data_IF_820073547586
#
_entry.id   IF_820073547586
#
_cell.length_a   1.000
_cell.length_b   1.000
_cell.length_c   1.000
_cell.angle_alpha   90.00
_cell.angle_beta   90.00
_cell.angle_gamma   90.00
#
_symmetry.space_group_name_H-M   'P 1'
#
loop_
_entity.id
_entity.type
_entity.pdbx_description
1 polymer ?
#
# COMPACT_ATOMS: atom_id res chain seq x y z
N UNK A 1 -47.91 -44.26 -25.69
CA UNK A 1 -46.79 -44.41 -24.95
C UNK A 1 -46.43 -43.47 -23.97
N UNK A 2 -46.28 -44.13 -22.90
CA UNK A 2 -46.77 -43.41 -21.67
C UNK A 2 -45.41 -43.38 -20.30
N UNK A 3 -44.87 -42.04 -20.58
CA UNK A 3 -44.36 -41.59 -19.20
C UNK A 3 -42.88 -42.02 -18.82
N UNK A 4 -41.76 -41.50 -18.34
CA UNK A 4 -41.13 -41.58 -16.94
C UNK A 4 -40.10 -40.22 -17.28
N UNK A 5 -40.57 -39.77 -15.82
CA UNK A 5 -39.92 -38.59 -15.02
C UNK A 5 -38.72 -39.17 -14.15
N UNK A 6 -37.58 -38.70 -14.37
CA UNK A 6 -36.35 -38.57 -13.10
C UNK A 6 -35.85 -37.57 -12.84
N UNK A 7 -36.39 -37.10 -11.51
CA UNK A 7 -35.93 -36.22 -10.45
C UNK A 7 -34.67 -36.62 -9.71
N UNK A 8 -33.59 -35.43 -10.61
CA UNK A 8 -32.63 -36.00 -9.60
C UNK A 8 -32.60 -34.39 -8.59
N UNK A 9 -32.79 -34.82 -7.55
CA UNK A 9 -32.24 -34.66 -5.67
C UNK A 9 -30.82 -33.64 -5.78
N UNK A 10 -30.99 -32.13 -5.87
CA UNK A 10 -29.80 -31.07 -5.94
C UNK A 10 -30.17 -31.33 -4.12
N UNK A 11 -29.00 -31.71 -3.34
CA UNK A 11 -28.15 -31.68 -2.48
C UNK A 11 -27.96 -30.35 -1.83
N UNK A 12 -28.60 -29.42 -1.50
CA UNK A 12 -28.01 -28.61 -0.49
C UNK A 12 -27.16 -28.66 0.32
N UNK A 13 -25.84 -28.69 0.21
CA UNK A 13 -24.82 -28.91 0.89
C UNK A 13 -24.74 -27.49 1.53
N UNK A 14 -25.05 -27.34 2.41
CA UNK A 14 -25.51 -25.98 3.51
C UNK A 14 -23.94 -26.45 4.30
N UNK A 15 -22.65 -25.97 4.03
CA UNK A 15 -21.54 -26.04 5.14
C UNK A 15 -21.92 -25.34 6.00
N UNK A 16 -22.09 -25.40 7.35
CA UNK A 16 -21.90 -24.57 7.97
C UNK A 16 -20.74 -24.18 8.27
N UNK A 17 -20.25 -22.65 8.40
CA UNK A 17 -19.54 -22.14 8.79
C UNK A 17 -19.38 -21.86 10.05
N UNK A 18 -18.40 -23.15 10.79
CA UNK A 18 -18.10 -23.13 11.99
C UNK A 18 -17.84 -22.06 12.43
N UNK A 19 -18.52 -20.88 12.70
CA UNK A 19 -17.92 -20.11 14.17
C UNK A 19 -17.47 -20.59 15.15
N UNK A 20 -16.28 -21.60 15.32
CA UNK A 20 -15.16 -21.94 16.24
C UNK A 20 -15.05 -20.27 17.01
N UNK A 21 -15.73 -19.57 17.74
CA UNK A 21 -15.06 -18.95 18.87
C UNK A 21 -14.29 -19.13 19.25
N UNK A 22 -12.16 -18.98 18.47
CA UNK A 22 -11.37 -19.73 19.09
C UNK A 22 -11.44 -19.23 20.80
N UNK A 23 -11.26 -19.98 21.84
CA UNK A 23 -10.78 -19.88 22.79
C UNK A 23 -9.59 -18.60 22.20
N UNK A 24 -9.27 -17.44 23.43
CA UNK A 24 -8.59 -16.08 23.01
C UNK A 24 -7.16 -16.49 22.09
N UNK A 25 -7.22 -16.30 21.37
CA UNK A 25 -5.23 -16.16 20.61
C UNK A 25 -4.75 -15.18 21.04
N UNK A 26 -3.92 -16.06 22.20
CA UNK A 26 -2.92 -15.21 23.13
C UNK A 26 -2.29 -13.93 21.97
N UNK A 27 -1.70 -14.43 20.68
CA UNK A 27 -0.68 -13.46 19.82
C UNK A 27 -1.07 -12.06 20.31
N UNK A 28 -0.18 -11.19 20.03
CA UNK A 28 -0.71 -10.13 19.56
C UNK A 28 -1.35 -9.71 18.50
N UNK A 29 -1.73 -8.25 18.71
CA UNK A 29 -2.67 -8.36 17.43
C UNK A 29 -2.40 -8.03 16.18
N UNK A 30 -0.90 -7.89 15.64
CA UNK A 30 -0.35 -8.03 14.48
C UNK A 30 0.13 -9.47 14.37
N UNK A 31 0.57 -10.42 14.80
CA UNK A 31 0.48 -12.21 14.65
C UNK A 31 -0.99 -12.36 14.37
N UNK A 32 -2.43 -11.86 14.84
CA UNK A 32 -3.46 -12.88 14.52
C UNK A 32 -4.02 -13.46 13.27
N UNK A 33 -4.50 -14.11 13.14
CA UNK A 33 -4.93 -15.12 12.25
C UNK A 33 -6.21 -13.88 11.24
N UNK A 34 -7.20 -13.40 12.27
CA UNK A 34 -7.86 -12.34 11.74
C UNK A 34 -7.88 -11.13 11.31
N UNK A 35 -6.55 -10.53 11.95
CA UNK A 35 -5.77 -8.82 11.64
C UNK A 35 -5.52 -9.49 10.34
N UNK A 36 -4.36 -10.31 9.68
CA UNK A 36 -3.58 -11.04 8.77
C UNK A 36 -4.96 -10.87 7.15
N UNK A 37 -6.20 -11.87 7.81
CA UNK A 37 -6.96 -12.16 7.09
C UNK A 37 -7.74 -10.45 6.54
N UNK A 38 -7.89 -9.75 7.66
CA UNK A 38 -8.27 -8.06 7.07
C UNK A 38 -7.45 -6.77 5.84
N UNK A 39 -6.27 -7.58 6.60
CA UNK A 39 -4.84 -7.48 6.17
C UNK A 39 -4.81 -7.22 4.59
N UNK A 40 -5.01 -8.46 4.32
CA UNK A 40 -5.04 -9.01 3.13
C UNK A 40 -6.05 -8.47 1.90
N UNK A 41 -7.35 -8.02 2.55
CA UNK A 41 -8.62 -7.31 2.05
C UNK A 41 -8.28 -5.97 1.60
N UNK A 42 -7.50 -5.23 2.72
CA UNK A 42 -7.08 -3.37 2.92
C UNK A 42 -6.27 -3.61 1.58
N UNK A 43 -4.90 -4.61 1.65
CA UNK A 43 -4.04 -4.45 0.65
C UNK A 43 -4.50 -5.00 -0.94
N UNK A 44 -5.42 -5.57 -0.88
CA UNK A 44 -6.20 -6.27 -2.24
C UNK A 44 -6.95 -4.70 -2.91
N UNK A 45 -6.90 -3.69 -2.29
CA UNK A 45 -8.01 -2.37 -2.46
C UNK A 45 -9.77 -2.85 -2.69
N UNK A 46 -10.36 -4.11 -2.31
CA UNK A 46 -11.31 -4.52 -1.68
C UNK A 46 -12.29 -3.40 -0.80
N UNK A 47 -12.48 -1.91 -1.81
CA UNK A 47 -12.90 -1.32 -0.56
C UNK A 47 -14.10 -1.70 0.73
N UNK A 48 -15.30 -2.07 -0.08
CA UNK A 48 -16.30 -2.81 0.40
C UNK A 48 -15.99 -4.12 1.89
N UNK A 49 -14.85 -4.84 1.02
CA UNK A 49 -14.75 -5.99 1.93
C UNK A 49 -13.91 -5.56 3.35
N UNK A 50 -13.08 -4.41 3.23
CA UNK A 50 -12.08 -3.62 4.16
C UNK A 50 -12.95 -2.68 4.85
N UNK A 51 -14.07 -2.21 4.66
CA UNK A 51 -14.85 -1.74 5.33
C UNK A 51 -15.71 -2.18 5.98
N UNK A 52 -16.17 -3.54 5.83
CA UNK A 52 -16.69 -4.76 6.48
C UNK A 52 -15.55 -5.34 7.38
N UNK A 53 -14.68 -5.67 7.40
CA UNK A 53 -13.51 -6.53 8.02
C UNK A 53 -12.94 -5.40 8.90
N UNK A 54 -12.72 -4.38 8.31
CA UNK A 54 -12.18 -3.30 9.60
C UNK A 54 -13.11 -3.35 10.88
N UNK A 55 -14.56 -2.60 10.55
CA UNK A 55 -16.01 -2.48 11.46
C UNK A 55 -15.67 -3.73 12.46
N UNK A 56 -15.73 -4.85 11.90
CA UNK A 56 -16.22 -5.83 12.80
C UNK A 56 -14.36 -6.27 13.56
N UNK A 57 -13.27 -5.50 13.57
CA UNK A 57 -12.40 -5.53 14.48
C UNK A 57 -12.38 -4.61 15.65
N UNK A 58 -12.89 -3.24 14.62
CA UNK A 58 -13.42 -2.07 16.09
C UNK A 58 -14.05 -2.25 16.65
N UNK A 59 -15.16 -2.66 16.68
CA UNK A 59 -16.26 -3.55 17.67
C UNK A 59 -16.05 -4.33 18.41
N UNK A 60 -15.18 -5.39 18.37
CA UNK A 60 -14.80 -6.26 19.06
C UNK A 60 -14.42 -5.93 20.67
N UNK A 61 -14.97 -7.04 21.09
CA UNK A 61 -14.60 -6.53 22.44
C UNK A 61 -13.05 -6.52 23.06
N UNK A 62 -12.20 -7.73 22.16
CA UNK A 62 -10.70 -8.30 22.34
C UNK A 62 -10.00 -6.47 21.93
N UNK A 63 -8.99 -6.09 23.10
CA UNK A 63 -8.31 -5.09 22.65
C UNK A 63 -7.35 -5.08 21.13
N UNK A 64 -7.07 -6.57 21.17
CA UNK A 64 -6.30 -6.76 20.21
C UNK A 64 -6.86 -6.99 19.04
N UNK A 65 -8.02 -7.36 18.91
CA UNK A 65 -8.56 -6.80 17.53
C UNK A 65 -9.01 -5.86 17.07
N UNK A 66 -9.29 -4.71 18.42
CA UNK A 66 -9.50 -3.53 18.31
C UNK A 66 -8.07 -2.31 17.81
N UNK A 67 -7.26 -3.47 18.25
CA UNK A 67 -5.33 -2.69 18.09
C UNK A 67 -5.13 -2.53 16.44
N UNK A 68 -5.61 -3.81 15.99
CA UNK A 68 -5.95 -4.24 14.45
C UNK A 68 -6.94 -3.39 13.47
N UNK A 69 -8.02 -3.48 13.76
CA UNK A 69 -8.85 -2.48 13.54
C UNK A 69 -8.36 -0.89 13.30
N UNK A 70 -7.81 -0.35 14.36
CA UNK A 70 -7.71 1.09 14.27
C UNK A 70 -6.41 1.12 13.43
N UNK A 71 -5.58 0.48 13.68
CA UNK A 71 -4.02 0.64 12.25
C UNK A 71 -4.43 -0.03 11.01
N UNK A 72 -5.61 -0.92 10.54
CA UNK A 72 -5.90 -0.61 9.20
C UNK A 72 -6.75 -0.26 8.98
N UNK A 73 -7.50 0.82 9.20
CA UNK A 73 -8.04 1.62 9.41
C UNK A 73 -7.64 2.98 9.19
N UNK A 74 -5.99 2.83 9.60
CA UNK A 74 -5.05 4.53 9.53
C UNK A 74 -4.65 3.69 8.08
N UNK A 75 -4.21 2.54 7.61
CA UNK A 75 -3.41 2.18 6.50
C UNK A 75 -4.66 1.83 5.34
N UNK A 76 -5.79 1.64 5.08
CA UNK A 76 -6.88 1.94 4.39
C UNK A 76 -6.85 3.72 3.59
N UNK A 77 -6.53 4.38 4.60
CA UNK A 77 -7.09 5.85 4.52
C UNK A 77 -5.41 6.52 3.52
N UNK A 78 -4.28 5.69 4.30
CA UNK A 78 -3.43 5.70 2.68
C UNK A 78 -3.31 5.21 1.60
N UNK A 79 -3.77 3.94 1.42
CA UNK A 79 -4.34 3.29 0.25
C UNK A 79 -5.09 4.14 -0.16
N UNK A 80 -6.41 4.70 -0.07
CA UNK A 80 -7.13 5.68 -0.63
C UNK A 80 -6.77 6.89 -1.54
N UNK A 81 -5.60 7.40 -0.33
CA UNK A 81 -4.86 8.71 -0.89
C UNK A 81 -3.76 8.19 -2.18
N UNK A 82 -3.72 6.71 -2.42
CA UNK A 82 -2.54 6.19 -3.31
C UNK A 82 -3.59 6.49 -4.63
N UNK A 83 -4.53 5.75 -4.48
CA UNK A 83 -5.60 5.21 -5.14
C UNK A 83 -6.19 6.75 -6.03
N UNK A 84 -6.83 7.84 -5.02
CA UNK A 84 -7.48 9.13 -5.32
C UNK A 84 -6.41 10.20 -5.22
N UNK A 85 -5.52 9.88 -4.76
CA UNK A 85 -5.09 11.50 -4.63
C UNK A 85 -5.17 12.24 -3.04
N UNK A 86 -3.75 12.88 -2.58
CA UNK A 86 -4.28 13.48 -1.56
C UNK A 86 -4.92 14.77 -1.56
N UNK A 87 -6.03 14.15 -1.65
CA UNK A 87 -7.29 15.70 -1.53
C UNK A 87 -7.29 16.15 -0.46
N UNK A 88 -7.52 17.10 0.28
CA UNK A 88 -8.32 17.75 1.43
C UNK A 88 -8.81 16.86 2.26
N UNK A 89 -10.16 16.36 1.28
CA UNK A 89 -10.53 15.30 2.05
C UNK A 89 -10.13 13.94 2.59
N UNK A 90 -9.26 13.62 1.73
CA UNK A 90 -8.42 12.47 2.43
C UNK A 90 -7.17 12.90 3.05
N UNK A 91 -6.96 13.61 2.80
CA UNK A 91 -5.70 14.06 3.75
C UNK A 91 -6.93 14.58 5.37
N UNK A 92 -7.62 15.01 5.28
CA UNK A 92 -8.76 15.08 7.01
C UNK A 92 -9.09 13.04 7.51
N UNK A 93 -9.08 12.73 6.58
CA UNK A 93 -9.72 11.31 6.66
C UNK A 93 -8.23 10.75 7.21
N UNK A 94 -7.39 10.94 6.59
CA UNK A 94 -6.10 9.91 6.97
C UNK A 94 -5.39 10.18 8.65
N UNK A 95 -5.58 12.09 8.82
CA UNK A 95 -5.15 12.42 10.05
C UNK A 95 -6.57 12.08 11.10
N UNK A 96 -7.90 11.93 11.00
CA UNK A 96 -8.67 11.32 11.92
C UNK A 96 -8.19 10.19 12.20
N UNK A 97 -7.80 8.96 11.82
CA UNK A 97 -7.62 8.18 11.76
C UNK A 97 -6.26 7.51 12.33
N UNK A 98 -5.46 8.83 12.22
CA UNK A 98 -4.10 8.55 13.10
C UNK A 98 -4.29 9.20 14.21
N UNK A 99 -5.43 10.34 14.46
CA UNK A 99 -5.92 10.49 15.59
C UNK A 99 -6.44 9.74 16.57
N UNK A 100 -7.11 8.84 16.12
CA UNK A 100 -7.64 7.65 16.57
C UNK A 100 -6.94 6.45 16.82
N UNK A 101 -5.75 6.06 16.52
CA UNK A 101 -5.32 5.06 16.55
C UNK A 101 -3.92 5.85 17.53
N UNK A 102 -3.91 6.46 17.92
CA UNK A 102 -2.66 7.47 18.67
C UNK A 102 -3.56 7.85 19.97
N UNK A 103 -4.65 7.66 20.60
CA UNK A 103 -5.82 8.28 21.44
C UNK A 103 -5.89 6.59 21.57
N UNK A 104 -6.35 5.78 20.97
CA UNK A 104 -6.29 4.29 21.01
C UNK A 104 -5.00 3.53 22.03
N UNK A 105 -3.49 4.24 21.68
CA UNK A 105 -2.60 3.40 21.85
C UNK A 105 -2.06 4.07 23.43
N UNK A 106 -2.54 5.50 23.57
CA UNK A 106 -2.21 6.08 24.99
C UNK A 106 -3.63 5.18 26.18
N UNK A 107 -4.66 5.36 25.30
CA UNK A 107 -5.38 4.83 26.44
C UNK A 107 -5.13 3.53 26.81
N UNK A 108 -4.65 2.05 26.29
CA UNK A 108 -3.77 1.24 26.45
C UNK A 108 -2.88 0.29 26.59
N UNK A 109 -2.03 1.52 26.39
CA UNK A 109 -1.07 1.29 27.08
C UNK A 109 -0.03 0.27 28.26
N UNK A 110 -0.94 0.86 28.94
CA UNK A 110 -0.86 0.19 30.76
C UNK A 110 -1.06 -1.88 29.98
N UNK A 111 -1.69 -2.07 29.16
CA UNK A 111 -2.32 -3.55 28.88
C UNK A 111 -1.20 -4.31 28.38
N UNK A 112 -0.04 -2.94 27.56
CA UNK A 112 0.91 -4.08 26.61
C UNK A 112 1.82 -3.36 26.12
N UNK A 113 3.26 -3.04 25.86
CA UNK A 113 3.83 -2.45 24.97
C UNK A 113 3.37 -2.81 23.53
N UNK A 114 2.95 -3.72 23.04
CA UNK A 114 2.13 -3.91 21.51
C UNK A 114 0.81 -2.99 21.17
N UNK A 115 0.42 -2.09 22.20
CA UNK A 115 -1.14 -1.15 22.26
C UNK A 115 0.37 -0.24 21.89
N UNK A 116 1.53 0.64 22.84
CA UNK A 116 2.03 1.72 23.38
C UNK A 116 2.68 1.80 21.88
N UNK A 117 3.03 0.51 21.30
CA UNK A 117 3.93 1.12 19.93
C UNK A 117 3.20 1.50 19.19
N UNK A 118 1.96 1.47 19.52
CA UNK A 118 0.55 2.34 17.77
C UNK A 118 1.33 3.80 17.76
N UNK A 119 1.67 3.75 18.99
CA UNK A 119 2.01 5.61 19.38
C UNK A 119 2.72 5.63 18.26
N UNK A 120 4.24 5.71 18.11
CA UNK A 120 5.30 5.66 17.41
C UNK A 120 4.88 4.90 15.99
N UNK A 121 3.96 4.71 15.37
CA UNK A 121 3.93 4.38 14.20
C UNK A 121 2.60 5.24 13.98
N UNK A 122 1.89 5.76 14.45
CA UNK A 122 0.68 6.85 14.11
C UNK A 122 1.57 8.21 14.09
N UNK A 123 2.37 8.54 14.95
CA UNK A 123 3.21 9.52 14.90
C UNK A 123 4.11 9.84 13.19
N UNK A 124 4.97 8.79 13.28
CA UNK A 124 5.40 8.48 12.20
C UNK A 124 5.08 8.60 10.53
N UNK A 125 3.36 8.05 10.79
CA UNK A 125 2.40 8.37 9.80
C UNK A 125 2.15 9.85 9.87
N UNK A 126 1.75 10.17 10.65
CA UNK A 126 1.35 11.82 10.84
C UNK A 126 2.55 12.95 10.47
N UNK A 127 3.74 12.71 10.05
CA UNK A 127 4.80 13.10 9.31
C UNK A 127 4.92 13.13 8.03
N UNK A 128 4.26 12.24 7.47
CA UNK A 128 3.96 12.61 6.13
C UNK A 128 2.71 13.42 5.81
N UNK A 129 1.63 13.14 6.19
CA UNK A 129 0.52 13.90 6.72
C UNK A 129 0.89 15.06 6.47
N UNK A 130 0.97 15.67 7.58
CA UNK A 130 1.64 17.72 7.79
C UNK A 130 2.36 17.35 6.36
N UNK A 131 3.61 17.03 5.83
CA UNK A 131 4.12 17.22 4.64
C UNK A 131 3.26 17.39 3.88
N UNK A 132 2.15 17.07 3.48
CA UNK A 132 1.45 16.81 2.13
C UNK A 132 0.52 17.51 2.25
N UNK A 133 0.26 18.55 3.72
CA UNK A 133 -0.36 19.73 3.83
C UNK A 133 0.39 20.79 3.72
N UNK A 134 1.61 20.43 3.54
CA UNK A 134 2.45 21.84 3.82
C UNK A 134 2.86 22.38 4.44
N UNK A 135 2.11 21.58 6.07
CA UNK A 135 2.69 22.35 7.41
C UNK A 135 4.58 21.35 7.61
N UNK A 136 5.32 21.66 6.74
CA UNK A 136 6.47 21.57 7.46
C UNK A 136 7.33 21.09 8.41
N UNK A 137 7.11 22.69 8.98
CA UNK A 137 7.77 23.03 10.48
C UNK A 137 7.05 22.04 11.14
N UNK A 138 5.78 21.92 11.26
CA UNK A 138 5.10 20.86 12.46
C UNK A 138 5.78 18.65 12.28
N UNK A 139 5.74 18.89 10.72
CA UNK A 139 6.01 17.77 10.36
C UNK A 139 7.47 17.16 11.05
N UNK A 140 8.40 18.27 10.65
CA UNK A 140 9.60 18.18 11.88
C UNK A 140 9.20 18.19 13.22
N UNK A 141 8.99 18.75 13.69
CA UNK A 141 8.44 18.32 14.90
C UNK A 141 7.83 17.23 15.65
N UNK A 142 7.05 16.53 14.50
CA UNK A 142 6.11 15.44 14.86
C UNK A 142 7.71 14.34 14.67
N UNK A 143 7.89 14.62 13.72
CA UNK A 143 9.73 13.17 13.01
C UNK A 143 10.67 13.47 14.03
N UNK A 144 10.60 14.47 15.09
CA UNK A 144 11.62 14.82 16.24
C UNK A 144 10.93 13.79 17.17
N UNK A 145 9.46 13.96 17.31
CA UNK A 145 9.28 13.11 18.45
C UNK A 145 8.59 11.51 18.53
N UNK A 146 8.47 11.54 17.08
CA UNK A 146 8.52 9.99 16.65
C UNK A 146 9.92 9.03 16.83
N UNK A 147 11.39 10.32 16.45
CA UNK A 147 12.17 9.38 16.78
C UNK A 147 12.85 9.39 18.12
N UNK A 148 12.30 10.24 18.95
CA UNK A 148 12.71 9.77 20.55
C UNK A 148 12.10 9.09 21.06
N UNK A 149 10.61 8.53 20.69
CA UNK A 149 9.57 7.64 21.03
C UNK A 149 10.22 6.36 20.24
N UNK A 150 10.90 6.02 19.67
CA UNK A 150 11.14 5.11 18.73
C UNK A 150 12.82 4.98 19.17
N UNK A 151 13.27 5.60 19.68
CA UNK A 151 14.69 5.35 20.65
C UNK A 151 14.67 4.39 22.21
N UNK A 152 13.34 4.84 22.56
CA UNK A 152 12.82 4.77 23.85
C UNK A 152 12.35 3.57 23.92
N UNK A 153 11.79 3.16 22.74
CA UNK A 153 10.85 1.41 22.26
C UNK A 153 12.55 0.54 22.19
N UNK A 154 13.02 0.89 21.25
CA UNK A 154 14.22 0.31 20.95
C UNK A 154 15.14 0.05 22.26
N UNK A 155 15.43 0.69 23.16
CA UNK A 155 16.08 0.42 24.45
C UNK A 155 15.17 -0.54 25.08
N UNK A 156 13.99 -1.15 24.90
CA UNK A 156 13.06 -2.03 25.54
C UNK A 156 12.99 -3.49 25.11
N UNK A 157 13.59 -3.82 23.95
CA UNK A 157 13.33 -4.80 23.36
C UNK A 157 12.83 -4.41 21.53
N UNK A 158 12.47 -5.30 20.90
CA UNK A 158 11.68 -4.86 19.58
C UNK A 158 11.03 -5.65 18.82
N UNK A 159 9.70 -5.24 18.44
CA UNK A 159 8.44 -5.65 18.22
C UNK A 159 8.20 -5.13 16.54
N UNK A 160 7.45 -6.25 15.82
CA UNK A 160 7.54 -6.13 14.36
C UNK A 160 6.86 -4.55 14.18
N UNK A 161 6.01 -3.69 15.14
CA UNK A 161 5.78 -2.31 14.78
C UNK A 161 7.07 -1.66 15.04
N UNK A 162 7.88 -1.72 16.06
CA UNK A 162 9.20 -1.07 16.25
C UNK A 162 10.07 -1.27 15.12
N UNK A 163 10.25 -2.03 14.70
CA UNK A 163 10.98 -2.56 13.75
C UNK A 163 10.46 -2.08 12.45
N UNK A 164 9.29 -1.99 12.44
CA UNK A 164 8.66 -1.69 11.14
C UNK A 164 9.03 0.60 10.79
N UNK A 165 8.49 0.57 12.02
CA UNK A 165 8.89 2.61 12.07
C UNK A 165 10.15 2.60 11.94
N UNK A 166 11.72 1.80 12.71
CA UNK A 166 12.49 2.03 12.89
C UNK A 166 13.71 1.67 11.22
N UNK A 167 12.49 0.27 10.83
CA UNK A 167 12.81 0.77 9.60
C UNK A 167 13.07 1.81 8.08
N UNK A 168 11.55 2.26 8.26
CA UNK A 168 10.65 3.71 7.62
C UNK A 168 11.55 4.47 8.26
N UNK A 169 11.55 5.21 9.18
CA UNK A 169 12.52 6.14 9.71
C UNK A 169 14.08 6.27 9.13
N UNK A 170 14.64 5.15 9.27
CA UNK A 170 16.30 4.91 9.48
C UNK A 170 16.97 4.40 7.70
N UNK A 171 16.03 4.63 7.23
CA UNK A 171 16.01 4.27 5.48
C UNK A 171 15.64 5.07 4.95
N UNK A 172 14.65 5.84 5.22
CA UNK A 172 14.53 7.50 4.56
C UNK A 172 15.54 8.23 4.71
N UNK A 173 16.67 8.28 6.02
CA UNK A 173 17.45 9.31 5.97
C UNK A 173 18.52 8.64 5.26
N UNK A 174 18.60 7.21 4.86
CA UNK A 174 19.58 7.02 3.86
C UNK A 174 19.22 7.70 2.02
N UNK A 175 17.74 7.66 2.31
CA UNK A 175 17.69 8.10 0.83
C UNK A 175 17.61 9.66 0.59
N UNK A 176 17.91 10.27 1.94
CA UNK A 176 18.29 11.87 1.50
C UNK A 176 19.64 11.85 1.62
N UNK A 177 19.73 12.33 0.39
CA UNK A 177 21.58 13.14 -0.21
C UNK A 177 22.00 13.83 1.52
N UNK A 178 23.47 14.13 0.80
CA UNK A 178 24.18 14.20 2.12
C UNK A 178 23.50 15.47 2.75
N UNK A 179 23.81 16.48 2.05
CA UNK A 179 23.01 17.87 2.92
C UNK A 179 22.02 17.98 3.84
N UNK A 180 21.00 17.37 2.64
CA UNK A 180 19.55 16.83 3.90
C UNK A 180 19.72 16.08 4.61
N UNK A 181 20.61 15.05 4.70
CA UNK A 181 20.68 14.16 5.95
C UNK A 181 21.47 14.80 6.88
N UNK A 182 22.53 15.76 6.40
CA UNK A 182 22.98 16.58 7.46
C UNK A 182 21.60 17.63 8.84
N UNK A 183 21.17 18.35 7.58
CA UNK A 183 20.08 19.12 8.34
C UNK A 183 18.95 18.15 8.84
N UNK A 184 18.84 17.02 8.67
CA UNK A 184 17.97 16.12 9.63
C UNK A 184 18.72 15.71 10.74
N UNK A 185 19.95 15.67 11.11
CA UNK A 185 20.87 15.20 11.77
C UNK A 185 20.87 16.25 12.93
N UNK A 186 21.06 17.75 12.48
CA UNK A 186 20.82 18.76 13.30
C UNK A 186 19.64 19.40 13.99
N UNK A 187 18.80 18.46 13.02
CA UNK A 187 17.57 18.92 13.38
C UNK A 187 16.98 17.53 14.95
N UNK A 188 17.85 17.33 14.92
CA UNK A 188 18.01 15.88 16.05
C UNK A 188 17.24 14.35 15.48
N UNK A 189 17.10 14.15 14.37
CA UNK A 189 16.70 13.10 13.17
C UNK A 189 18.20 12.77 13.10
N UNK A 190 18.19 11.04 13.80
CA UNK A 190 19.03 10.02 13.90
C UNK A 190 18.83 8.59 13.62
N UNK A 191 19.28 8.12 12.66
CA UNK A 191 19.33 6.39 12.85
C UNK A 191 20.68 6.06 11.60
N UNK A 192 21.14 5.25 12.07
CA UNK A 192 21.33 4.54 10.56
C UNK A 192 20.90 3.66 9.53
N UNK A 193 20.74 4.68 8.47
CA UNK A 193 20.51 3.91 7.26
C UNK A 193 20.15 1.78 7.47
N UNK A 194 21.38 1.87 7.27
CA UNK A 194 22.36 0.11 7.67
C UNK A 194 20.90 -0.50 8.59
N UNK A 195 21.17 0.14 9.80
CA UNK A 195 19.73 -0.75 10.55
C UNK A 195 18.10 -0.49 10.06
N UNK A 196 18.03 0.58 9.45
CA UNK A 196 16.52 0.52 8.87
C UNK A 196 16.63 -0.23 7.99
N UNK A 197 17.36 -0.51 7.15
CA UNK A 197 17.12 -1.60 5.69
C UNK A 197 17.14 -3.30 6.38
N UNK A 198 18.03 -3.37 7.48
CA UNK A 198 18.23 -4.65 8.49
C UNK A 198 16.58 -4.88 9.21
N UNK A 199 16.08 -3.51 9.82
CA UNK A 199 15.09 -3.79 10.22
C UNK A 199 13.77 -4.15 9.09
N UNK A 200 13.59 -3.29 8.38
CA UNK A 200 12.75 -3.80 7.24
C UNK A 200 12.77 -5.19 6.33
N UNK A 201 13.93 -5.70 6.58
CA UNK A 201 14.46 -7.03 6.04
C UNK A 201 13.48 -7.71 6.81
N UNK A 202 13.68 -7.49 8.33
CA UNK A 202 13.34 -8.61 9.58
C UNK A 202 11.68 -8.36 9.47
N UNK A 203 11.14 -7.54 9.16
CA UNK A 203 9.74 -7.58 9.19
C UNK A 203 8.83 -7.92 7.61
N UNK A 204 9.65 -7.81 6.91
CA UNK A 204 8.88 -8.18 5.34
C UNK A 204 9.61 -9.89 5.23
N UNK A 205 10.47 -10.73 5.56
CA UNK A 205 11.14 -11.78 6.29
C UNK A 205 9.62 -12.52 7.08
N UNK A 206 9.18 -11.93 8.47
CA UNK A 206 8.41 -12.10 9.34
C UNK A 206 7.12 -12.50 8.83
N UNK A 207 6.49 -12.88 9.81
CA UNK A 207 4.58 -13.21 9.72
C UNK A 207 3.95 -12.26 10.25
N UNK A 208 4.16 -10.97 10.79
CA UNK A 208 3.36 -9.92 10.72
C UNK A 208 2.49 -9.17 9.66
N UNK A 209 1.44 -8.60 10.03
CA UNK A 209 0.54 -7.74 9.26
C UNK A 209 1.50 -7.02 8.24
N UNK A 210 2.62 -6.37 9.03
CA UNK A 210 3.43 -5.37 8.41
C UNK A 210 4.11 -5.92 6.95
N UNK A 211 3.78 -7.66 7.43
CA UNK A 211 5.00 -7.90 5.81
C UNK A 211 4.74 -7.48 4.79
N UNK A 212 3.82 -7.24 4.04
CA UNK A 212 3.30 -6.82 2.89
C UNK A 212 3.39 -5.11 2.56
N UNK A 213 3.41 -4.69 3.66
CA UNK A 213 3.68 -2.95 3.80
C UNK A 213 5.29 -2.55 3.68
N UNK A 214 6.28 -4.20 4.75
CA UNK A 214 7.59 -3.78 4.60
C UNK A 214 7.76 -4.18 3.13
N UNK A 215 7.61 -4.97 3.02
CA UNK A 215 7.77 -5.36 1.25
C UNK A 215 7.35 -4.00 0.53
N UNK A 216 6.48 -3.98 0.55
CA UNK A 216 6.40 -2.49 -0.50
C UNK A 216 6.80 -1.27 -0.46
N UNK A 217 7.65 -0.96 0.61
CA UNK A 217 8.61 -0.02 1.21
C UNK A 217 9.83 -0.35 0.64
N UNK A 218 10.52 -1.58 1.25
CA UNK A 218 11.13 -2.21 0.34
C UNK A 218 11.55 -2.13 -0.81
N UNK A 219 10.46 -2.30 -1.64
CA UNK A 219 10.49 -2.28 -2.99
C UNK A 219 10.69 -0.79 -3.73
N UNK A 220 10.41 0.49 -2.56
CA UNK A 220 10.36 1.80 -3.16
C UNK A 220 12.35 1.85 -3.01
N UNK A 221 12.47 1.40 -1.63
CA UNK A 221 13.74 1.82 -1.08
C UNK A 221 14.85 1.10 -2.33
N UNK A 222 14.55 -0.21 -2.52
CA UNK A 222 15.58 -0.83 -3.71
C UNK A 222 15.55 -0.04 -4.70
N UNK A 223 14.34 0.82 -5.38
CA UNK A 223 14.57 1.27 -6.56
C UNK A 223 15.19 2.64 -6.60
N UNK A 224 15.74 3.43 -5.93
CA UNK A 224 16.43 4.77 -5.61
C UNK A 224 17.97 3.92 -5.66
N UNK A 225 17.94 3.17 -4.94
CA UNK A 225 19.73 3.11 -3.85
C UNK A 225 19.85 1.42 -5.41
N UNK A 226 19.14 1.16 -6.79
CA UNK A 226 19.42 0.64 -7.46
C UNK A 226 21.35 0.20 -8.24
N UNK A 227 21.36 1.33 -8.34
CA UNK A 227 22.64 2.17 -8.63
C UNK A 227 24.00 1.77 -7.53
N UNK A 228 23.35 2.01 -6.55
CA UNK A 228 24.77 1.77 -5.02
C UNK A 228 24.67 0.19 -4.60
N UNK A 229 23.61 -0.60 -5.33
CA UNK A 229 23.85 -1.89 -4.56
C UNK A 229 22.37 -1.77 -3.53
N UNK A 230 21.37 -2.16 -3.78
CA UNK A 230 20.29 -2.09 -2.68
C UNK A 230 20.25 -3.38 -1.60
N UNK A 231 20.39 -3.08 -0.55
CA UNK A 231 20.28 -4.29 0.50
C UNK A 231 19.31 -5.10 0.21
N UNK A 232 18.02 -4.42 -0.22
CA UNK A 232 16.71 -5.45 -0.42
C UNK A 232 16.84 -5.76 -1.77
N UNK A 233 17.74 -6.23 -2.65
CA UNK A 233 18.04 -6.52 -3.49
C UNK A 233 17.36 -6.28 -4.95
N UNK A 234 17.09 -6.73 -6.19
CA UNK A 234 16.34 -6.58 -6.88
C UNK A 234 14.66 -5.63 -6.79
N UNK A 235 14.60 -4.88 -7.13
CA UNK A 235 12.93 -3.84 -6.94
C UNK A 235 12.29 -4.70 -7.97
N UNK A 236 12.24 -4.86 -9.34
CA UNK A 236 11.43 -5.59 -9.90
C UNK A 236 10.95 -6.90 -9.06
N UNK A 237 12.09 -7.89 -8.54
CA UNK A 237 11.41 -9.44 -8.08
C UNK A 237 10.50 -8.73 -6.58
N UNK A 238 10.95 -8.10 -5.68
CA UNK A 238 10.15 -7.33 -4.82
C UNK A 238 8.67 -7.18 -5.89
N UNK A 239 8.58 -6.24 -6.46
CA UNK A 239 7.36 -5.73 -7.13
C UNK A 239 6.71 -6.94 -7.45
N UNK A 240 7.49 -8.27 -8.67
CA UNK A 240 6.67 -9.13 -8.47
C UNK A 240 6.18 -9.91 -7.75
N UNK A 241 6.61 -10.03 -6.49
CA UNK A 241 6.11 -10.53 -4.92
C UNK A 241 4.94 -10.32 -4.97
N UNK A 242 5.10 -8.76 -4.78
CA UNK A 242 3.57 -7.94 -4.25
C UNK A 242 2.27 -8.25 -5.40
N UNK A 243 2.79 -8.35 -6.79
CA UNK A 243 1.90 -8.61 -7.52
C UNK A 243 0.80 -10.02 -7.41
N UNK A 244 2.28 -10.55 -7.40
CA UNK A 244 1.37 -12.15 -7.70
C UNK A 244 0.73 -12.53 -5.96
N UNK A 245 0.79 -11.65 -4.84
CA UNK A 245 0.33 -11.91 -3.70
C UNK A 245 -1.11 -11.25 -3.46
N UNK A 246 -0.98 -10.18 -4.73
CA UNK A 246 -2.25 -8.96 -4.68
C UNK A 246 -2.53 -8.69 -6.05
N UNK A 247 -3.03 -9.57 -6.88
CA UNK A 247 -3.04 -9.53 -8.85
C UNK A 247 -4.52 -8.54 -8.67
N UNK A 248 -5.26 -8.43 -7.63
CA UNK A 248 -5.87 -7.51 -7.92
C UNK A 248 -5.67 -6.02 -7.67
N UNK A 249 -4.69 -5.33 -7.00
CA UNK A 249 -4.18 -4.39 -6.25
C UNK A 249 -3.84 -3.86 -7.81
N UNK A 250 -4.84 -2.68 -8.32
CA UNK A 250 -4.08 -2.24 -9.91
C UNK A 250 -3.18 -1.01 -9.11
N UNK A 251 -3.09 -0.65 -8.17
CA UNK A 251 -1.70 0.37 -7.51
C UNK A 251 -0.44 -0.32 -7.04
N UNK A 252 -0.35 -1.63 -7.09
CA UNK A 252 0.85 -2.43 -7.26
C UNK A 252 1.30 -2.84 -8.45
N UNK A 253 -0.24 -3.23 -9.19
CA UNK A 253 -0.08 -3.67 -10.96
C UNK A 253 0.51 -2.71 -11.66
N UNK A 254 0.28 -1.33 -11.20
CA UNK A 254 0.79 -0.49 -12.00
C UNK A 254 1.94 -0.30 -11.57
N UNK A 255 2.44 0.12 -10.48
CA UNK A 255 4.14 0.20 -10.10
C UNK A 255 4.79 -0.16 -10.80
N UNK A 256 4.19 -1.88 -10.39
CA UNK A 256 5.42 -2.87 -11.14
C UNK A 256 5.20 -2.67 -12.99
N UNK A 257 4.23 -2.55 -13.23
CA UNK A 257 4.28 -2.50 -14.85
C UNK A 257 4.86 -1.38 -15.54
N UNK A 258 5.00 0.02 -14.46
CA UNK A 258 5.60 1.47 -14.29
C UNK A 258 7.24 0.69 -14.64
N UNK A 259 7.75 0.17 -13.52
CA UNK A 259 9.26 -0.20 -13.53
C UNK A 259 9.59 -0.97 -14.44
N UNK A 260 8.55 -2.04 -14.94
CA UNK A 260 9.06 -2.37 -16.17
C UNK A 260 9.21 -2.37 -17.59
N UNK A 261 8.09 -1.20 -17.66
CA UNK A 261 8.24 -0.41 -18.83
C UNK A 261 9.42 -0.06 -18.88
N UNK A 262 9.66 0.74 -17.56
CA UNK A 262 11.31 1.92 -17.48
C UNK A 262 12.49 0.47 -17.98
N UNK A 263 12.31 -0.32 -17.69
CA UNK A 263 13.28 -1.36 -18.16
C UNK A 263 13.20 -1.87 -19.68
N UNK A 264 12.33 -1.37 -20.42
CA UNK A 264 11.97 -1.98 -21.67
C UNK A 264 11.05 -3.13 -21.61
N UNK A 265 10.83 -3.74 -20.57
CA UNK A 265 10.07 -4.60 -20.36
C UNK A 265 8.44 -4.65 -20.83
N UNK A 266 8.18 -4.04 -21.81
CA UNK A 266 6.65 -3.84 -22.22
C UNK A 266 5.62 -5.21 -22.10
N UNK A 267 6.27 -5.88 -22.56
CA UNK A 267 5.53 -7.66 -23.00
C UNK A 267 4.87 -7.94 -21.29
N UNK A 268 6.19 -8.02 -20.25
CA UNK A 268 5.80 -8.39 -19.37
C UNK A 268 5.13 -7.43 -18.44
N UNK A 269 5.08 -5.86 -18.85
CA UNK A 269 4.48 -4.51 -18.11
C UNK A 269 2.53 -5.18 -18.39
N UNK A 270 2.07 -5.50 -19.50
CA UNK A 270 1.08 -5.54 -20.31
C UNK A 270 0.97 -6.84 -20.13
N UNK A 271 1.73 -7.78 -19.43
CA UNK A 271 0.61 -8.93 -19.19
C UNK A 271 0.19 -8.79 -17.27
N UNK A 272 0.81 -8.35 -16.90
CA UNK A 272 0.28 -7.79 -15.72
C UNK A 272 -0.88 -6.54 -15.70
N UNK A 273 -0.65 -5.70 -16.24
CA UNK A 273 -1.83 -5.06 -16.54
C UNK A 273 -2.95 -4.84 -17.49
N UNK A 274 -2.81 -5.82 -18.30
CA UNK A 274 -4.07 -6.34 -19.23
C UNK A 274 -5.17 -7.00 -18.17
N UNK A 275 -5.43 -7.81 -17.01
CA UNK A 275 -6.16 -8.04 -16.27
C UNK A 275 -6.93 -6.57 -15.58
N UNK A 276 -6.46 -5.87 -15.03
CA UNK A 276 -7.14 -4.75 -14.73
C UNK A 276 -6.89 -3.99 -15.72
N UNK A 277 -6.75 -3.31 -17.08
CA UNK A 277 -7.36 -2.86 -18.08
C UNK A 277 -8.84 -3.45 -18.42
N UNK A 278 -9.26 -4.61 -18.39
CA UNK A 278 -10.04 -5.34 -18.95
C UNK A 278 -11.44 -5.05 -17.65
N UNK A 279 -11.00 -5.56 -16.45
CA UNK A 279 -11.56 -4.74 -15.38
C UNK A 279 -12.39 -3.58 -15.62
N UNK A 280 -11.66 -2.46 -15.70
CA UNK A 280 -11.55 -1.10 -15.97
C UNK A 280 -12.60 -0.85 -16.94
N UNK A 281 -12.85 -1.57 -18.35
CA UNK A 281 -13.16 -1.72 -19.61
C UNK A 281 -14.80 -2.40 -19.42
N UNK A 282 -14.81 -3.22 -18.29
CA UNK A 282 -15.74 -3.75 -18.02
C UNK A 282 -16.87 -3.42 -17.22
N UNK A 283 -16.22 -2.60 -15.82
CA UNK A 283 -16.48 -1.97 -14.92
C UNK A 283 -16.11 -0.48 -14.70
N UNK A 284 -16.28 0.74 -15.14
CA UNK A 284 -15.61 1.84 -15.14
C UNK A 284 -15.72 2.45 -13.89
N UNK A 285 -16.64 1.61 -13.50
CA UNK A 285 -16.84 2.08 -12.05
C UNK A 285 -16.24 1.33 -10.86
N UNK A 286 -14.98 0.48 -10.90
CA UNK A 286 -14.51 -0.41 -9.62
C UNK A 286 -13.29 0.62 -9.95
N UNK A 287 -12.64 1.34 -9.84
CA UNK A 287 -11.17 1.96 -9.35
C UNK A 287 -11.93 3.26 -9.73
N UNK A 288 -11.06 4.06 -9.09
CA UNK A 288 -11.19 5.58 -9.09
C UNK A 288 -10.83 6.20 -10.29
N UNK A 289 -10.97 7.47 -10.29
CA UNK A 289 -10.47 7.82 -12.20
C UNK A 289 -9.23 7.63 -12.19
N UNK A 290 -8.60 8.49 -10.89
CA UNK A 290 -6.78 8.52 -11.15
C UNK A 290 -6.04 7.04 -11.59
N UNK A 291 -6.46 6.50 -10.86
CA UNK A 291 -5.84 4.64 -10.70
C UNK A 291 -5.91 4.38 -12.34
N UNK A 292 -7.33 4.90 -12.99
CA UNK A 292 -7.89 4.25 -14.14
C UNK A 292 -7.01 4.50 -15.43
N UNK A 293 -6.66 6.29 -15.08
CA UNK A 293 -6.11 6.74 -16.46
C UNK A 293 -4.74 6.54 -16.26
N UNK A 294 -4.11 6.06 -15.09
CA UNK A 294 -2.64 5.85 -14.75
C UNK A 294 -2.59 4.25 -15.55
N UNK A 295 -3.32 3.49 -15.52
CA UNK A 295 -3.64 2.05 -16.21
C UNK A 295 -3.66 2.38 -16.96
N UNK A 296 -4.62 3.36 -17.69
CA UNK A 296 -4.70 3.16 -19.16
C UNK A 296 -3.78 4.16 -19.91
N UNK A 297 -2.32 4.82 -19.17
CA UNK A 297 -1.33 5.67 -19.74
C UNK A 297 -0.40 4.23 -19.88
N UNK A 298 -0.43 3.39 -18.89
CA UNK A 298 0.88 2.39 -18.42
C UNK A 298 0.51 1.63 -20.14
N UNK A 299 -0.49 1.26 -19.96
CA UNK A 299 -1.18 0.10 -21.13
C UNK A 299 -0.59 0.66 -22.78
N UNK A 300 -1.22 2.04 -22.82
CA UNK A 300 -1.19 2.70 -23.95
C UNK A 300 0.27 3.21 -24.27
N UNK A 301 0.79 3.01 -23.73
CA UNK A 301 2.67 3.31 -23.80
C UNK A 301 3.27 2.18 -24.16
N UNK A 302 2.86 1.11 -23.39
CA UNK A 302 3.34 -0.33 -24.06
C UNK A 302 3.36 -0.55 -25.38
N UNK A 303 1.80 -0.76 -25.53
CA UNK A 303 1.42 -0.40 -26.74
C UNK A 303 1.71 -0.04 -27.66
N UNK A 304 1.86 1.22 -27.71
CA UNK A 304 2.70 2.25 -28.60
C UNK A 304 4.23 1.54 -28.73
N UNK A 305 4.70 1.05 -28.14
CA UNK A 305 6.31 0.18 -28.01
C UNK A 305 6.14 -1.10 -28.72
N UNK A 306 5.04 -1.62 -28.54
CA UNK A 306 5.15 -2.93 -28.91
C UNK A 306 4.09 -2.71 -30.21
N UNK A 307 3.79 -1.46 -30.94
CA UNK A 307 3.74 -1.34 -32.56
C UNK A 307 1.85 -1.58 -32.65
N UNK A 308 1.46 -1.65 -31.34
CA UNK A 308 0.12 -1.97 -31.24
C UNK A 308 -0.81 -0.24 -31.33
N UNK A 309 -0.99 -0.03 -32.58
CA UNK A 309 -1.27 1.77 -32.53
C UNK A 309 -2.41 2.15 -32.42
N UNK A 310 -3.43 0.92 -32.87
CA UNK A 310 -4.93 1.77 -32.83
C UNK A 310 -5.12 1.44 -31.73
N UNK A 311 -4.94 0.32 -30.92
CA UNK A 311 -5.07 -0.32 -29.71
C UNK A 311 -5.01 0.45 -28.66
N UNK A 312 -3.50 1.26 -28.68
CA UNK A 312 -2.95 2.56 -27.92
C UNK A 312 -4.23 3.99 -28.31
N UNK A 313 -4.67 3.86 -29.36
CA UNK A 313 -5.65 5.23 -29.68
C UNK A 313 -6.82 5.09 -28.85
N UNK A 314 -7.35 3.71 -28.57
CA UNK A 314 -8.83 3.38 -27.78
C UNK A 314 -7.99 3.57 -26.70
N UNK A 315 -7.34 3.21 -26.08
CA UNK A 315 -7.10 3.51 -24.34
C UNK A 315 -6.51 5.27 -24.01
N UNK A 316 -5.99 5.63 -25.33
CA UNK A 316 -6.07 7.22 -25.08
C UNK A 316 -7.74 7.68 -24.73
N UNK A 317 -8.32 7.35 -25.59
CA UNK A 317 -9.25 7.79 -25.55
C UNK A 317 -10.31 7.54 -24.35
N UNK A 318 -9.91 6.36 -24.10
CA UNK A 318 -10.55 5.81 -22.57
C UNK A 318 -10.30 7.11 -21.47
N UNK A 319 -8.89 7.05 -21.48
CA UNK A 319 -8.28 7.95 -21.01
C UNK A 319 -8.69 9.50 -20.60
N UNK A 320 -9.11 10.39 -21.98
CA UNK A 320 -9.60 11.38 -22.10
C UNK A 320 -11.23 11.47 -21.71
N UNK A 321 -11.42 10.49 -21.41
CA UNK A 321 -12.96 10.54 -21.01
C UNK A 321 -13.28 10.30 -19.94
N UNK A 322 -12.20 9.88 -18.76
CA UNK A 322 -11.76 10.46 -17.66
C UNK A 322 -12.42 11.97 -16.76
N UNK A 323 -13.01 11.67 -15.57
CA UNK A 323 -13.03 13.01 -14.74
C UNK A 323 -11.63 14.04 -15.23
N UNK A 324 -11.37 15.48 -15.46
CA UNK A 324 -10.74 15.99 -15.23
C UNK A 324 -9.60 15.56 -13.76
N UNK A 325 -8.79 14.94 -14.09
CA UNK A 325 -7.66 14.92 -13.05
C UNK A 325 -6.62 15.33 -13.41
N UNK A 326 -5.14 15.15 -12.49
CA UNK A 326 -4.07 15.89 -12.93
C UNK A 326 -3.04 15.45 -14.32
N UNK A 327 -3.91 14.55 -14.91
CA UNK A 327 -3.46 13.46 -15.66
C UNK A 327 -3.26 14.27 -17.28
N UNK A 328 -3.40 15.64 -17.43
CA UNK A 328 -3.10 16.27 -18.38
C UNK A 328 -1.58 15.76 -19.08
N UNK A 329 -0.60 15.69 -18.40
CA UNK A 329 0.41 15.45 -18.76
C UNK A 329 0.44 13.90 -19.13
N UNK A 330 0.12 12.84 -18.62
CA UNK A 330 -0.19 12.43 -18.72
C UNK A 330 -0.62 11.61 -20.11
N UNK A 331 -1.93 12.55 -20.51
CA UNK A 331 -2.43 12.30 -21.58
C UNK A 331 -1.39 12.93 -23.22
N UNK A 332 -1.05 14.01 -23.03
CA UNK A 332 -0.25 14.86 -23.77
C UNK A 332 0.96 13.89 -23.78
N UNK A 333 1.48 13.34 -23.04
CA UNK A 333 2.87 12.02 -22.96
C UNK A 333 2.53 11.04 -23.77
N UNK A 334 1.36 10.33 -23.68
CA UNK A 334 0.67 9.61 -24.49
C UNK A 334 0.35 9.79 -26.06
N UNK A 335 -0.30 11.18 -26.30
CA UNK A 335 -0.50 11.83 -27.09
C UNK A 335 0.85 11.75 -28.35
N UNK A 336 1.98 11.97 -27.59
CA UNK A 336 3.29 12.41 -28.19
C UNK A 336 4.05 11.15 -28.79
N UNK A 337 3.75 9.99 -28.07
CA UNK A 337 4.05 8.69 -28.33
C UNK A 337 3.34 7.90 -29.57
N UNK A 338 2.49 8.56 -29.58
CA UNK A 338 1.51 7.78 -30.65
C UNK A 338 1.55 8.67 -31.92
N UNK A 339 1.65 9.63 -32.04
CA UNK A 339 2.57 11.16 -32.94
C UNK A 339 3.98 10.49 -33.51
N UNK A 340 4.50 10.42 -32.17
CA UNK A 340 5.88 9.88 -32.83
C UNK A 340 5.73 8.22 -33.67
N UNK A 341 5.49 7.15 -33.32
CA UNK A 341 5.34 6.18 -33.97
C UNK A 341 4.70 5.94 -34.96
N UNK A 342 3.27 6.92 -34.98
CA UNK A 342 2.85 7.24 -36.20
C UNK A 342 3.92 7.81 -37.19
N UNK A 343 3.98 8.65 -37.41
CA UNK A 343 4.99 9.59 -37.73
C UNK A 343 6.48 8.66 -38.49
N UNK A 344 6.98 7.84 -38.12
CA UNK A 344 7.65 6.96 -38.11
C UNK A 344 8.10 5.77 -39.43
N UNK A 345 6.70 5.81 -40.22
CA UNK A 345 6.10 4.79 -40.91
C UNK A 345 6.30 5.75 -42.48
#
# INVERSE_FOLDING_TARGET
>A
MLRAAIACCCILIVMPLSAARAAGDSSPWYDRASCKEAMQIVMALDLDGSESAIRTLETDKDLDAKACGVYLRALLSEMLIAVHGSTPEQLRYREEHLKRMFGFAKAHAKYGVRYADLEVEARMRRVRTLFEQGNKTEALAEARRANKLLKARLERGTSPTVDFVQGIMYSALGQSGMLTRTLLGMAGLSGDPAEGYQALQRVYGGHSVYRDEALYLARHFAWDMRESGSPFGDPLALGRTLVARHPTNGQFVYDQGRSLRLEGQCKEAMEIAQPIVRRIEENPGVWAPNLRSKTFFLAGRCLVELGQLERAKELREAMARQPKSDFSENLAALDDAIREAGGAR
#
